data_IF_665937425906
#
_entry.id   IF_665937425906
#
_cell.length_a   1.000
_cell.length_b   1.000
_cell.length_c   1.000
_cell.angle_alpha   90.00
_cell.angle_beta   90.00
_cell.angle_gamma   90.00
#
_symmetry.space_group_name_H-M   'P 1'
#
loop_
_entity.id
_entity.type
_entity.pdbx_description
1 polymer ?
#
# COMPACT_ATOMS: atom_id res chain seq x y z
N UNK A 1 11.25 -3.38 -9.05
CA UNK A 1 10.27 -2.48 -9.61
C UNK A 1 9.69 -1.02 -9.24
N UNK A 2 9.09 -0.27 -9.90
CA UNK A 2 8.55 1.26 -9.18
C UNK A 2 7.30 1.22 -9.32
N UNK A 3 6.13 1.38 -8.93
CA UNK A 3 5.59 1.91 -9.47
C UNK A 3 4.57 3.33 -8.33
N UNK A 4 3.58 3.97 -8.65
CA UNK A 4 3.56 5.26 -8.14
C UNK A 4 1.93 4.81 -8.16
N UNK A 5 1.12 4.82 -6.79
CA UNK A 5 -0.29 4.90 -6.09
C UNK A 5 -0.76 6.22 -5.78
N UNK A 6 -1.73 6.49 -6.17
CA UNK A 6 -2.29 8.04 -6.10
C UNK A 6 -3.49 8.24 -5.08
N UNK A 7 -3.16 8.51 -3.43
CA UNK A 7 -4.57 8.55 -2.68
C UNK A 7 -5.66 9.31 -3.16
N UNK A 8 -6.64 9.30 -2.40
CA UNK A 8 -7.82 10.35 -2.03
C UNK A 8 -7.25 11.48 -1.87
N UNK A 9 -6.69 11.73 -1.21
CA UNK A 9 -5.71 12.86 -0.35
C UNK A 9 -4.14 13.11 0.26
N UNK A 10 -3.65 13.82 0.71
CA UNK A 10 -2.15 13.62 1.08
C UNK A 10 -2.08 12.88 2.62
N UNK A 11 -3.57 12.92 3.33
CA UNK A 11 -3.57 12.18 4.77
C UNK A 11 -3.51 10.58 4.09
N UNK A 12 -4.11 10.28 3.27
CA UNK A 12 -4.46 8.59 2.84
C UNK A 12 -2.90 8.10 2.30
N UNK A 13 -2.50 9.76 1.35
CA UNK A 13 -0.93 9.06 0.81
C UNK A 13 0.08 8.51 2.16
N UNK A 14 -0.24 9.50 3.38
CA UNK A 14 0.63 9.33 4.24
C UNK A 14 0.17 8.14 5.49
N UNK A 15 -0.37 8.02 5.50
CA UNK A 15 -1.70 6.15 5.67
C UNK A 15 -0.64 5.04 5.07
N UNK A 16 -1.22 5.04 3.94
CA UNK A 16 -0.96 4.17 3.06
C UNK A 16 0.70 4.01 3.35
N UNK A 17 1.57 5.15 2.95
CA UNK A 17 3.27 4.90 3.26
C UNK A 17 4.10 4.06 4.91
N UNK A 18 3.02 4.39 5.77
CA UNK A 18 3.38 4.17 6.93
C UNK A 18 3.06 2.51 7.13
N UNK A 19 1.55 2.08 6.57
CA UNK A 19 1.38 0.53 6.88
C UNK A 19 2.28 0.04 5.86
N UNK A 20 2.28 0.24 4.81
CA UNK A 20 3.05 -0.65 3.70
C UNK A 20 4.30 -1.05 3.55
N UNK A 21 5.02 -0.30 4.44
CA UNK A 21 6.75 0.00 4.73
C UNK A 21 6.99 0.77 5.94
N UNK A 22 7.87 -0.37 7.30
CA UNK A 22 8.57 0.38 8.04
C UNK A 22 9.77 0.78 7.80
N UNK A 23 10.45 1.76 7.18
CA UNK A 23 11.62 2.51 7.25
C UNK A 23 12.78 1.17 8.26
N UNK A 24 12.72 1.75 9.49
CA UNK A 24 13.62 1.37 10.21
C UNK A 24 13.48 -0.22 10.55
N UNK A 25 12.36 -0.91 10.04
CA UNK A 25 12.25 -2.61 10.37
C UNK A 25 12.54 -3.08 8.58
N UNK A 26 12.99 -2.03 7.61
CA UNK A 26 13.02 -2.49 6.26
C UNK A 26 11.83 -3.51 6.19
N UNK A 27 10.22 -3.58 6.65
CA UNK A 27 9.47 -5.07 6.79
C UNK A 27 8.25 -4.01 6.34
N UNK A 28 7.69 -4.92 5.18
CA UNK A 28 6.04 -5.16 4.44
C UNK A 28 5.37 -5.43 5.57
N UNK A 29 4.76 -4.73 6.15
CA UNK A 29 3.83 -4.83 7.62
C UNK A 29 2.25 -5.03 6.93
N UNK A 30 1.84 -4.97 5.95
CA UNK A 30 0.38 -5.49 5.35
C UNK A 30 1.10 -6.93 5.06
N UNK A 31 -0.12 -8.02 5.50
CA UNK A 31 -0.35 -9.63 5.26
C UNK A 31 -1.56 -9.74 4.64
N UNK A 32 -2.19 -9.46 4.02
CA UNK A 32 -3.24 -9.67 2.98
C UNK A 32 -4.32 -8.53 3.20
N UNK A 33 -4.85 -8.66 1.92
CA UNK A 33 -6.06 -7.26 1.44
C UNK A 33 -7.68 -8.39 2.38
N UNK A 34 -8.17 -7.72 2.73
CA UNK A 34 -9.38 -8.40 3.25
C UNK A 34 -10.52 -8.22 2.83
N UNK A 35 -10.77 -6.85 1.97
CA UNK A 35 -12.03 -6.40 1.17
C UNK A 35 -11.40 -5.68 0.13
N UNK A 36 -12.16 -5.04 -0.68
CA UNK A 36 -11.93 -3.77 -1.87
C UNK A 36 -13.54 -3.42 -2.16
N UNK A 37 -13.73 -1.99 -1.81
CA UNK A 37 -15.24 -1.46 -2.38
C UNK A 37 -14.90 0.30 -2.86
N UNK A 38 -15.58 -0.67 -4.25
CA UNK A 38 -15.65 1.00 -4.55
C UNK A 38 -13.59 1.25 -5.17
N UNK A 39 -13.31 2.75 -4.64
CA UNK A 39 -11.91 2.92 -4.57
C UNK A 39 -11.33 2.82 -2.85
N UNK A 40 -11.98 2.08 -2.37
CA UNK A 40 -11.41 1.81 -0.77
C UNK A 40 -10.86 0.31 -0.60
N UNK A 41 -9.60 0.19 -0.24
CA UNK A 41 -9.50 -1.26 -0.29
C UNK A 41 -8.75 -1.34 1.33
N UNK A 42 -9.28 -1.86 2.09
CA UNK A 42 -8.90 -3.23 3.32
C UNK A 42 -7.89 -4.16 3.75
N UNK A 43 -7.05 -3.66 4.66
CA UNK A 43 -5.89 -4.51 4.68
C UNK A 43 -5.49 -4.75 5.75
N UNK A 44 -5.42 -6.07 5.86
CA UNK A 44 -4.75 -6.53 7.35
C UNK A 44 -3.05 -6.68 7.96
N UNK A 45 -2.99 -5.98 8.81
CA UNK A 45 -1.18 -5.88 9.07
C UNK A 45 -0.91 -6.96 10.09
N UNK A 46 0.16 -6.78 10.05
CA UNK A 46 0.70 -7.88 11.07
C UNK A 46 0.99 -7.97 12.72
N UNK A 47 0.45 -7.20 13.19
CA UNK A 47 -0.25 -7.12 14.47
C UNK A 47 -1.70 -7.12 14.47
N UNK A 48 -2.62 -7.81 13.51
CA UNK A 48 -3.65 -8.43 12.65
C UNK A 48 -4.49 -7.23 12.90
N UNK A 49 -4.55 -5.75 13.26
CA UNK A 49 -5.07 -4.77 12.83
C UNK A 49 -6.03 -4.50 11.57
N UNK A 50 -6.82 -4.34 11.21
CA UNK A 50 -7.51 -4.23 10.07
C UNK A 50 -7.60 -2.81 9.94
N UNK A 51 -7.35 -1.75 8.95
CA UNK A 51 -7.46 -0.61 8.40
C UNK A 51 -8.04 -0.48 6.68
N UNK A 52 -7.97 0.61 6.36
CA UNK A 52 -8.74 0.97 5.22
C UNK A 52 -7.74 1.84 4.35
N UNK A 53 -7.77 2.26 3.17
CA UNK A 53 -7.00 3.04 2.61
C UNK A 53 -8.17 3.67 1.09
N UNK A 54 -8.44 4.93 1.03
CA UNK A 54 -9.15 5.52 -0.23
C UNK A 54 -7.84 6.11 -0.84
N UNK A 55 -8.22 5.47 -2.58
CA UNK A 55 -6.94 5.96 -3.46
C UNK A 55 -8.35 6.71 -4.10
N UNK A 56 -7.19 7.19 -5.06
CA UNK A 56 -7.80 8.53 -6.11
C UNK A 56 -9.12 7.74 -6.81
N UNK A 57 -9.09 6.80 -7.29
CA UNK A 57 -10.30 5.55 -8.33
C UNK A 57 -9.85 4.46 -8.10
N UNK A 58 -10.85 3.20 -8.28
CA UNK A 58 -11.03 2.12 -8.27
C UNK A 58 -9.71 1.03 -9.61
N UNK A 59 -9.04 2.18 -10.22
CA UNK A 59 -7.91 2.20 -11.04
C UNK A 59 -6.68 1.89 -10.32
N UNK A 60 -6.29 2.70 -9.50
CA UNK A 60 -5.60 2.72 -8.88
C UNK A 60 -5.55 1.73 -6.97
N UNK A 61 -6.92 1.31 -7.15
CA UNK A 61 -7.52 0.30 -6.09
C UNK A 61 -6.80 -0.99 -7.04
N UNK A 62 -7.00 -1.02 -8.15
CA UNK A 62 -6.50 -2.18 -8.85
C UNK A 62 -5.18 -2.66 -8.75
N UNK A 63 -4.43 -1.40 -9.36
CA UNK A 63 -2.84 -0.91 -9.87
C UNK A 63 -2.27 -1.72 -8.21
N UNK A 64 -2.71 -0.77 -6.77
CA UNK A 64 -2.22 -1.20 -5.48
C UNK A 64 -2.36 -2.64 -5.32
N UNK A 65 -3.55 -3.36 -5.53
CA UNK A 65 -3.59 -5.03 -5.17
C UNK A 65 -2.95 -5.43 -5.85
N UNK A 66 -2.94 -5.42 -7.24
CA UNK A 66 -1.99 -5.95 -8.32
C UNK A 66 -0.36 -6.07 -7.45
N UNK A 67 0.02 -4.67 -7.00
CA UNK A 67 1.48 -4.20 -6.72
C UNK A 67 1.96 -4.87 -5.21
N UNK A 68 0.59 -5.40 -4.43
CA UNK A 68 0.50 -5.59 -3.15
C UNK A 68 0.55 -7.14 -3.09
N UNK A 69 -0.27 -7.75 -4.16
CA UNK A 69 -0.30 -8.93 -3.76
C UNK A 69 0.76 -9.95 -4.09
N UNK A 70 1.83 -9.52 -5.11
CA UNK A 70 3.10 -10.29 -4.84
C UNK A 70 3.98 -10.16 -4.25
N UNK A 71 4.05 -8.79 -3.28
CA UNK A 71 4.59 -8.59 -2.32
C UNK A 71 4.05 -9.66 -1.14
N UNK A 72 3.26 -10.12 -0.99
CA UNK A 72 2.38 -10.24 0.43
C UNK A 72 2.52 -12.20 0.26
N UNK A 73 2.59 -12.24 -1.19
CA UNK A 73 2.94 -13.72 -1.58
C UNK A 73 4.40 -14.34 -1.87
N UNK A 74 4.95 -13.42 -1.03
CA UNK A 74 6.80 -13.20 -0.73
C UNK A 74 7.50 -13.24 -2.24
N UNK A 75 7.11 -12.91 -3.47
CA UNK A 75 8.00 -12.80 -4.84
C UNK A 75 8.84 -11.71 -4.44
N UNK A 76 8.06 -10.45 -3.96
CA UNK A 76 9.28 -9.46 -3.60
C UNK A 76 9.13 -8.79 -2.18
N UNK A 77 10.17 -7.95 -2.09
CA UNK A 77 10.39 -7.23 -0.98
C UNK A 77 10.15 -5.45 -1.27
N UNK A 78 9.23 -4.79 -0.49
CA UNK A 78 9.36 -3.84 -1.42
C UNK A 78 10.41 -3.13 -0.11
N UNK A 79 11.25 -2.46 -1.06
CA UNK A 79 12.86 -1.40 -0.59
C UNK A 79 12.87 -0.02 0.05
N UNK A 80 11.99 0.42 -0.49
CA UNK A 80 11.56 2.35 -0.69
C UNK A 80 10.22 2.23 -0.98
N UNK A 81 9.86 3.74 -0.28
CA UNK A 81 8.83 3.98 -0.01
C UNK A 81 8.87 6.25 -0.10
N UNK A 82 8.04 7.16 -1.05
CA UNK A 82 8.53 8.05 -0.99
C UNK A 82 6.98 9.09 -1.16
N UNK A 83 6.70 9.45 -0.15
CA UNK A 83 5.32 10.07 -0.11
C UNK A 83 5.93 11.72 -1.14
N UNK A 84 4.74 11.83 -2.14
CA UNK A 84 4.46 13.30 -3.06
C UNK A 84 2.83 14.04 -2.92
N UNK A 85 2.84 14.58 -2.07
CA UNK A 85 1.44 15.23 -1.75
C UNK A 85 1.06 14.11 -1.39
N UNK A 86 -0.62 13.24 -2.27
CA UNK A 86 -1.36 12.27 -2.37
C UNK A 86 -0.82 11.55 -3.43
N UNK A 87 0.33 11.20 -3.88
CA UNK A 87 0.88 9.96 -4.57
C UNK A 87 1.99 8.96 -3.23
N UNK A 88 2.32 7.87 -3.26
CA UNK A 88 2.98 7.34 -3.12
C UNK A 88 3.91 6.19 -3.89
N UNK A 89 5.14 6.64 -4.08
CA UNK A 89 6.16 6.22 -4.78
C UNK A 89 6.68 4.70 -3.67
N UNK A 90 6.73 3.75 -4.62
CA UNK A 90 6.61 2.44 -4.07
C UNK A 90 7.75 1.85 -4.97
N UNK A 91 8.91 1.14 -4.22
CA UNK A 91 10.10 0.27 -5.36
C UNK A 91 9.65 -0.91 -4.14
N UNK A 92 9.65 -2.04 -4.90
CA UNK A 92 10.57 -3.70 -4.86
C UNK A 92 11.24 -3.93 -5.79
N UNK A 93 11.99 -4.86 -5.08
CA UNK A 93 12.81 -5.95 -5.73
C UNK A 93 12.26 -5.98 -6.90
#
# INVERSE_FOLDING_TARGET
MKRKITCLDNYEAQKLATMIYIKDGKETFITKILNVVENEIVVLLKDKSAHSILLKDNSQVESFADFIQSVIEQDHKIIETTIIGNEVEIIKE
#
